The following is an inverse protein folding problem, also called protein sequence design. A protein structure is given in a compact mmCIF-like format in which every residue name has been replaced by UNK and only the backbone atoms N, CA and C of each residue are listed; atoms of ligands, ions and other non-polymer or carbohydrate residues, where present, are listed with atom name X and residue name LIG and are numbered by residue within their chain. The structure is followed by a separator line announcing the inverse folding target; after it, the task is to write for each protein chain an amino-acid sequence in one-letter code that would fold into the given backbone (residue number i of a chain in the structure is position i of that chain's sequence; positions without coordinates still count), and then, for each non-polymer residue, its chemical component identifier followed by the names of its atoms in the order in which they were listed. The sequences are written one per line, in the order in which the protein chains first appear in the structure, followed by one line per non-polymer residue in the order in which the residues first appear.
data_IF_648978093388
#
_entry.id   IF_648978093388
#
_cell.length_a   1.000
_cell.length_b   1.000
_cell.length_c   1.000
_cell.angle_alpha   90.00
_cell.angle_beta   90.00
_cell.angle_gamma   90.00
#
_symmetry.space_group_name_H-M   'P 1'
#
loop_
_entity.id
_entity.type
_entity.pdbx_description
1 polymer ?
#
# COMPACT_ATOMS: atom_id res chain seq x y z
N UNK A 1 7.23 -6.73 20.59
CA UNK A 1 7.46 -6.59 18.95
C UNK A 1 7.16 -5.27 18.62
N UNK A 2 7.42 -4.69 17.48
CA UNK A 2 7.05 -3.27 17.51
C UNK A 2 6.36 -3.74 15.93
N UNK A 3 5.22 -2.77 16.42
CA UNK A 3 4.43 -2.73 15.18
C UNK A 3 4.83 -1.74 14.39
N UNK A 4 5.27 -2.31 13.42
CA UNK A 4 5.56 -1.01 11.81
C UNK A 4 4.67 -0.81 10.66
N UNK A 5 4.72 0.66 10.52
CA UNK A 5 3.79 1.11 9.76
C UNK A 5 4.25 2.02 8.34
N UNK A 6 3.63 1.98 6.90
CA UNK A 6 3.63 2.96 6.45
C UNK A 6 2.38 3.27 5.74
N UNK A 7 2.15 4.70 5.23
CA UNK A 7 0.76 5.05 4.49
C UNK A 7 0.97 5.35 3.28
N UNK A 8 0.13 4.94 2.52
CA UNK A 8 0.01 4.87 1.23
C UNK A 8 -0.49 6.75 0.28
N UNK A 9 0.85 7.15 -0.03
CA UNK A 9 0.50 8.42 -0.46
C UNK A 9 -0.49 8.89 -1.51
N UNK A 10 -1.43 7.93 -2.19
CA UNK A 10 -2.47 8.40 -2.94
C UNK A 10 -3.81 7.66 -2.27
N UNK A 11 -3.78 7.13 -1.49
CA UNK A 11 -4.92 6.69 -1.07
C UNK A 11 -5.33 7.37 0.51
N UNK A 12 -4.24 7.41 0.80
CA UNK A 12 -3.87 7.61 2.63
C UNK A 12 -4.49 6.30 3.55
N UNK A 13 -4.10 5.42 2.71
CA UNK A 13 -4.46 3.59 3.49
C UNK A 13 -3.05 3.57 4.47
N UNK A 14 -3.14 3.24 5.79
CA UNK A 14 -2.11 2.99 6.50
C UNK A 14 -1.94 1.47 6.67
N UNK A 15 -0.82 0.74 6.40
CA UNK A 15 -0.73 -0.44 5.76
C UNK A 15 0.50 -1.01 7.34
N UNK A 16 0.47 -1.90 8.14
CA UNK A 16 0.94 -2.09 9.35
C UNK A 16 1.09 -3.83 9.08
N UNK A 17 2.49 -4.16 9.95
CA UNK A 17 2.97 -5.33 9.94
C UNK A 17 4.03 -5.21 11.14
N UNK A 18 4.06 -6.49 11.99
CA UNK A 18 4.98 -6.94 12.58
C UNK A 18 6.73 -6.99 12.14
N UNK A 19 6.50 -7.45 10.69
CA UNK A 19 8.06 -8.04 9.88
C UNK A 19 8.09 -6.82 9.06
N UNK A 20 9.33 -6.45 8.81
CA UNK A 20 9.71 -5.71 7.50
C UNK A 20 9.52 -6.03 6.07
N UNK A 21 9.91 -7.46 5.66
CA UNK A 21 9.21 -7.45 4.81
C UNK A 21 8.42 -7.88 4.28
N UNK A 22 7.53 -8.36 5.65
CA UNK A 22 5.93 -8.21 4.93
C UNK A 22 5.06 -6.98 4.77
N UNK A 23 5.94 -6.12 5.82
CA UNK A 23 5.83 -4.44 5.49
C UNK A 23 5.40 -4.34 4.02
N UNK A 24 6.66 -4.39 3.58
CA UNK A 24 7.27 -3.64 2.17
C UNK A 24 6.64 -4.90 1.06
N UNK A 25 6.35 -5.56 1.40
CA UNK A 25 5.45 -6.54 0.36
C UNK A 25 4.52 -5.83 0.32
N UNK A 26 3.44 -5.98 1.14
CA UNK A 26 1.80 -5.25 1.55
C UNK A 26 2.12 -4.35 0.76
N UNK A 27 2.97 -3.29 1.57
CA UNK A 27 3.00 -1.91 0.58
C UNK A 27 3.42 -1.73 -0.12
N UNK A 28 4.24 -2.80 -1.37
CA UNK A 28 4.19 -2.73 -2.71
C UNK A 28 3.13 -3.28 -3.62
N UNK A 29 2.47 -4.25 -2.80
CA UNK A 29 1.21 -4.35 -3.40
C UNK A 29 0.23 -3.78 -3.97
N UNK A 30 0.09 -3.11 -2.66
CA UNK A 30 -1.13 -2.03 -2.12
C UNK A 30 -0.37 -0.81 -3.32
N UNK A 31 0.49 -0.15 -3.29
CA UNK A 31 0.92 0.48 -4.33
C UNK A 31 0.88 0.60 -5.49
N UNK A 32 1.10 -0.56 -6.13
CA UNK A 32 1.02 -1.02 -7.69
C UNK A 32 -0.46 -0.92 -8.10
N UNK A 33 -1.76 -1.47 -7.14
CA UNK A 33 -2.71 -1.75 -7.24
C UNK A 33 -3.49 -0.62 -7.02
N UNK A 34 -3.24 0.55 -5.91
CA UNK A 34 -3.96 2.10 -6.02
C UNK A 34 -2.93 2.70 -6.90
N UNK A 35 -1.88 2.34 -7.99
CA UNK A 35 -1.37 3.37 -8.92
C UNK A 35 -2.42 2.78 -10.29
N UNK A 36 -2.87 1.60 -10.52
CA UNK A 36 -3.29 1.18 -11.30
C UNK A 36 -4.96 1.76 -11.23
N UNK A 37 -5.74 1.59 -9.61
CA UNK A 37 -6.67 2.29 -9.44
C UNK A 37 -6.49 3.71 -10.04
N UNK A 38 -6.03 4.69 -9.52
CA UNK A 38 -6.12 5.93 -10.13
C UNK A 38 -5.72 6.64 -11.62
N UNK A 39 -5.36 4.96 -12.29
CA UNK A 39 -5.38 5.46 -14.04
C UNK A 39 -6.58 4.84 -14.35
N UNK A 40 -7.45 3.88 -13.85
CA UNK A 40 -8.52 3.58 -14.22
C UNK A 40 -9.99 4.45 -13.84
N UNK A 41 -9.54 5.12 -13.75
CA UNK A 41 -10.86 6.20 -13.56
C UNK A 41 -11.04 7.05 -15.29
N UNK A 42 -10.58 6.40 -16.33
CA UNK A 42 -10.58 6.37 -17.69
C UNK A 42 -10.02 5.17 -18.69
N UNK A 43 -11.46 4.58 -18.38
CA UNK A 43 -12.15 3.35 -18.77
C UNK A 43 -13.22 2.63 -18.45
N UNK A 44 -14.28 2.52 -18.12
CA UNK A 44 -15.42 1.40 -18.58
C UNK A 44 -16.73 2.10 -17.70
#
# INVERSE_FOLDING_TARGET
MEIKERVCPYCGKVIVSIYDKQLDYNYKAHLLACKENNNNEKDF
#
